data_IF_200703580586
#
_entry.id   IF_200703580586
#
_cell.length_a   1.000
_cell.length_b   1.000
_cell.length_c   1.000
_cell.angle_alpha   90.00
_cell.angle_beta   90.00
_cell.angle_gamma   90.00
#
_symmetry.space_group_name_H-M   'P 1'
#
loop_
_entity.id
_entity.type
_entity.pdbx_description
1 polymer ?
#
# COMPACT_ATOMS: atom_id res chain seq x y z
N UNK A 1 -12.38 13.26 -7.98
CA UNK A 1 -11.21 13.44 -8.66
C UNK A 1 -10.25 12.53 -8.29
N UNK A 2 -9.35 11.38 -8.97
CA UNK A 2 -8.31 10.80 -7.94
C UNK A 2 -7.07 12.16 -8.70
N UNK A 3 -6.80 10.90 -7.38
CA UNK A 3 -4.99 11.42 -7.04
C UNK A 3 -4.14 10.17 -7.50
N UNK A 4 -2.93 10.39 -7.67
CA UNK A 4 -1.69 9.24 -7.54
C UNK A 4 -0.59 9.60 -7.42
N UNK A 5 0.22 9.07 -6.07
CA UNK A 5 1.46 9.48 -5.29
C UNK A 5 2.53 8.24 -5.45
N UNK A 6 3.76 8.61 -5.43
CA UNK A 6 4.49 7.57 -5.79
C UNK A 6 4.76 7.59 -4.08
N UNK A 7 5.20 5.89 -3.55
CA UNK A 7 5.68 5.69 -2.50
C UNK A 7 6.99 4.94 -2.58
N UNK A 8 7.55 4.00 -1.91
CA UNK A 8 9.04 3.54 -1.90
C UNK A 8 8.97 2.55 -2.37
N UNK A 9 7.62 2.22 -2.58
CA UNK A 9 6.71 -0.06 -2.52
C UNK A 9 6.01 0.42 -4.31
N UNK A 10 6.07 1.69 -4.92
CA UNK A 10 4.90 1.31 -6.03
C UNK A 10 4.00 2.79 -5.66
N UNK A 11 3.53 3.35 -6.95
CA UNK A 11 2.20 4.30 -6.88
C UNK A 11 1.35 3.80 -6.73
N UNK A 12 0.68 4.44 -5.67
CA UNK A 12 -1.09 4.18 -5.08
C UNK A 12 -2.06 5.37 -5.71
N UNK A 13 -3.26 4.57 -5.90
CA UNK A 13 -4.39 5.58 -6.67
C UNK A 13 -5.13 5.39 -5.03
N UNK A 14 -5.70 7.17 -4.84
CA UNK A 14 -6.31 7.54 -4.13
C UNK A 14 -7.63 8.36 -4.39
N UNK A 15 -8.67 8.84 -3.79
CA UNK A 15 -9.63 9.57 -4.17
C UNK A 15 -9.63 11.28 -3.54
N UNK A 16 -9.73 12.44 -3.90
CA UNK A 16 -10.22 13.73 -3.66
C UNK A 16 -11.31 13.57 -3.30
N UNK A 17 -11.60 14.23 -2.09
CA UNK A 17 -13.11 14.50 -1.62
C UNK A 17 -12.53 15.82 -0.43
N UNK A 18 -13.69 17.11 -0.52
CA UNK A 18 -13.70 17.93 0.40
C UNK A 18 -12.63 18.64 0.77
N UNK A 19 -11.20 18.96 -0.58
CA UNK A 19 -10.17 18.89 -0.30
C UNK A 19 -9.12 18.10 0.52
N UNK A 20 -9.80 16.55 0.85
CA UNK A 20 -8.95 15.92 1.54
C UNK A 20 -8.51 14.46 0.82
N UNK A 21 -7.45 14.33 0.48
CA UNK A 21 -6.67 12.72 -0.26
C UNK A 21 -6.87 11.51 0.32
N UNK A 22 -7.53 11.09 0.00
CA UNK A 22 -7.89 9.58 0.84
C UNK A 22 -7.26 8.46 -0.28
N UNK A 23 -6.89 7.38 0.50
CA UNK A 23 -5.78 6.12 0.23
C UNK A 23 -6.70 5.01 1.07
N UNK A 24 -6.57 3.79 0.53
CA UNK A 24 -7.11 2.97 1.23
C UNK A 24 -6.72 1.76 1.12
N UNK A 25 -6.53 0.91 1.65
CA UNK A 25 -5.87 -0.63 1.55
C UNK A 25 -4.22 -0.26 1.04
N UNK A 26 -3.40 0.48 1.42
CA UNK A 26 -1.93 -0.14 1.10
C UNK A 26 -1.11 -0.96 1.99
N UNK A 27 -0.81 -2.00 1.20
CA UNK A 27 0.17 -2.89 2.01
C UNK A 27 1.37 -2.24 2.50
N UNK A 28 1.81 -2.53 3.96
CA UNK A 28 2.87 -2.16 4.73
C UNK A 28 4.03 -3.04 4.86
N UNK A 29 3.49 -3.62 4.78
CA UNK A 29 4.31 -5.82 5.07
C UNK A 29 4.03 -6.32 4.24
N UNK A 30 4.60 -6.97 3.70
CA UNK A 30 4.47 -8.85 3.09
C UNK A 30 3.11 -9.41 3.71
N UNK A 31 2.24 -10.30 2.64
CA UNK A 31 1.17 -11.46 3.75
C UNK A 31 1.63 -12.31 4.71
N UNK A 32 0.49 -11.56 5.80
CA UNK A 32 1.07 -12.50 7.16
C UNK A 32 0.75 -14.15 7.19
N UNK A 33 0.57 -14.70 5.85
CA UNK A 33 -0.24 -16.29 6.00
C UNK A 33 1.13 -16.68 5.56
N UNK A 34 0.63 -18.36 5.24
CA UNK A 34 1.26 -19.28 4.76
C UNK A 34 2.84 -19.32 5.58
N UNK A 35 4.13 -19.12 4.86
CA UNK A 35 5.59 -19.47 5.66
C UNK A 35 5.74 -18.34 6.30
N UNK A 36 4.73 -17.43 6.08
CA UNK A 36 4.91 -15.67 6.72
C UNK A 36 3.95 -16.05 8.37
N UNK A 37 3.19 -17.05 8.56
CA UNK A 37 2.06 -17.21 9.76
C UNK A 37 3.16 -16.97 10.92
N UNK A 38 2.86 -16.24 12.27
CA UNK A 38 3.78 -16.41 13.22
C UNK A 38 5.13 -16.01 13.34
N UNK A 39 5.87 -15.20 12.18
CA UNK A 39 6.66 -14.65 12.03
C UNK A 39 6.95 -13.19 12.46
N UNK A 40 7.65 -12.30 12.72
CA UNK A 40 7.49 -10.55 12.35
C UNK A 40 7.26 -10.25 11.41
N UNK A 41 6.75 -9.20 10.82
CA UNK A 41 6.40 -8.64 9.73
C UNK A 41 7.43 -8.34 8.85
N UNK A 42 7.09 -9.37 7.09
CA UNK A 42 8.59 -9.47 6.28
C UNK A 42 8.16 -8.09 5.43
N UNK A 43 9.42 -7.40 5.08
CA UNK A 43 9.30 -6.44 3.83
C UNK A 43 8.77 -6.84 2.63
N UNK A 44 7.30 -6.00 2.27
CA UNK A 44 6.75 -5.97 0.94
C UNK A 44 8.01 -5.90 -0.02
N UNK A 45 7.55 -6.65 -0.97
CA UNK A 45 7.99 -6.71 -2.36
C UNK A 45 7.27 -5.41 -3.08
N UNK A 46 8.02 -4.58 -3.86
CA UNK A 46 7.66 -3.51 -4.52
C UNK A 46 6.16 -3.57 -5.59
N UNK A 47 5.27 -3.31 -6.06
CA UNK A 47 5.16 -3.68 -7.48
C UNK A 47 5.46 -2.01 -8.42
N UNK A 48 5.20 -2.94 -9.39
CA UNK A 48 5.05 -1.69 -10.75
C UNK A 48 3.51 -1.17 -10.66
N UNK A 49 3.05 -0.19 -10.47
CA UNK A 49 1.91 0.51 -11.13
C UNK A 49 1.83 0.16 -12.09
#
# INVERSE_FOLDING_TARGET
MDAVVETRNGAVRGSIADGVMTFKGIPYAAPPFGANRFRPPQRLKAWSG
#
